data_IF_354671145918
#
_entry.id   IF_354671145918
#
_cell.length_a   1.000
_cell.length_b   1.000
_cell.length_c   1.000
_cell.angle_alpha   90.00
_cell.angle_beta   90.00
_cell.angle_gamma   90.00
#
_symmetry.space_group_name_H-M   'P 1'
#
loop_
_entity.id
_entity.type
_entity.pdbx_description
1 polymer ?
#
# COMPACT_ATOMS: atom_id res chain seq x y z
N UNK A 1 3.72 -20.47 8.01
CA UNK A 1 5.14 -20.09 7.34
C UNK A 1 5.09 -20.23 5.64
N UNK A 2 4.21 -20.55 5.02
CA UNK A 2 4.05 -20.23 4.09
C UNK A 2 3.88 -19.31 3.30
N UNK A 3 2.75 -18.00 3.84
CA UNK A 3 1.91 -16.86 3.91
C UNK A 3 3.11 -16.10 3.85
N UNK A 4 3.88 -15.88 4.77
CA UNK A 4 5.17 -15.12 5.16
C UNK A 4 5.87 -14.70 3.72
N UNK A 5 6.18 -16.21 3.77
CA UNK A 5 7.10 -16.30 2.60
C UNK A 5 6.95 -15.82 1.40
N UNK A 6 5.71 -16.43 0.79
CA UNK A 6 4.71 -15.62 -0.27
C UNK A 6 4.72 -14.13 -0.01
N UNK A 7 4.27 -13.70 0.65
CA UNK A 7 4.45 -11.98 1.06
C UNK A 7 5.49 -11.43 1.03
N UNK A 8 6.68 -11.97 1.49
CA UNK A 8 8.45 -11.43 1.44
C UNK A 8 8.61 -11.44 -0.69
N UNK A 9 8.12 -12.78 -0.85
CA UNK A 9 8.24 -12.60 -2.82
C UNK A 9 7.80 -11.85 -2.98
N UNK A 10 6.60 -11.57 -2.95
CA UNK A 10 5.74 -10.67 -3.31
C UNK A 10 5.82 -8.92 -3.52
N UNK A 11 6.44 -8.50 -2.21
CA UNK A 11 7.16 -7.26 -1.84
C UNK A 11 8.21 -7.44 -2.88
N UNK A 12 9.50 -8.38 -2.81
CA UNK A 12 10.64 -8.21 -3.54
C UNK A 12 10.31 -7.87 -4.61
N UNK A 13 9.29 -8.29 -5.36
CA UNK A 13 8.79 -8.06 -6.78
C UNK A 13 8.24 -6.63 -6.97
N UNK A 14 7.38 -6.45 -6.11
CA UNK A 14 7.19 -4.67 -5.75
C UNK A 14 7.87 -3.96 -6.02
N UNK A 15 9.06 -4.16 -5.42
CA UNK A 15 10.79 -3.24 -5.39
C UNK A 15 11.44 -3.07 -6.75
N UNK A 16 11.44 -4.17 -7.01
CA UNK A 16 11.81 -4.62 -8.73
C UNK A 16 11.31 -3.50 -9.39
N UNK A 17 9.54 -3.74 -9.35
CA UNK A 17 9.04 -3.26 -10.10
C UNK A 17 9.16 -1.72 -10.29
N UNK A 18 9.58 -1.11 -9.29
CA UNK A 18 9.86 0.22 -8.96
C UNK A 18 10.76 0.93 -10.00
N UNK A 19 11.88 0.15 -9.56
CA UNK A 19 13.36 0.40 -10.83
C UNK A 19 13.07 0.61 -12.18
N UNK A 20 12.16 -0.79 -12.79
CA UNK A 20 11.72 -0.57 -14.66
C UNK A 20 10.83 0.20 -14.47
N UNK A 21 9.55 0.46 -13.91
CA UNK A 21 9.06 1.67 -14.27
C UNK A 21 8.71 2.91 -14.72
N UNK A 22 8.55 3.53 -15.60
CA UNK A 22 8.86 4.87 -16.33
C UNK A 22 8.61 5.97 -15.73
N UNK A 23 7.35 5.56 -14.92
CA UNK A 23 6.24 6.52 -14.46
C UNK A 23 5.59 5.97 -13.10
N UNK A 24 5.02 6.85 -12.46
CA UNK A 24 4.37 6.60 -11.26
C UNK A 24 2.78 5.90 -11.89
N UNK A 25 2.06 6.26 -12.40
CA UNK A 25 0.49 5.85 -13.39
C UNK A 25 1.07 4.18 -13.72
N UNK A 26 1.86 4.35 -14.70
CA UNK A 26 2.38 2.69 -15.33
C UNK A 26 2.81 1.80 -13.59
N UNK A 27 3.52 2.66 -12.47
CA UNK A 27 3.61 1.27 -12.11
C UNK A 27 2.72 1.08 -10.90
N UNK A 28 1.70 1.82 -10.57
CA UNK A 28 0.81 1.60 -9.63
C UNK A 28 -0.46 0.93 -10.63
N UNK A 29 -0.80 0.89 -11.90
CA UNK A 29 -1.45 0.06 -12.63
C UNK A 29 -0.60 -0.81 -13.02
N UNK A 30 0.06 -1.66 -12.62
CA UNK A 30 0.40 -2.83 -12.56
C UNK A 30 0.52 -3.65 -10.86
N UNK A 31 0.70 -2.68 -10.03
CA UNK A 31 1.25 -3.37 -8.90
C UNK A 31 -0.54 -3.34 -8.18
N UNK A 32 -1.13 -1.96 -8.21
CA UNK A 32 -2.61 -2.45 -7.63
C UNK A 32 -3.34 -3.22 -7.85
N UNK A 33 -3.26 -3.76 -8.93
CA UNK A 33 -4.07 -5.37 -9.09
C UNK A 33 -3.38 -6.47 -8.69
N UNK A 34 -2.17 -6.64 -8.33
CA UNK A 34 -1.25 -7.79 -7.96
C UNK A 34 -1.66 -7.63 -6.34
N UNK A 35 -1.72 -6.35 -5.55
CA UNK A 35 -1.93 -6.73 -4.53
C UNK A 35 -3.44 -6.99 -3.90
N UNK A 36 -4.30 -6.21 -4.76
CA UNK A 36 -5.60 -7.15 -4.93
C UNK A 36 -5.98 -8.51 -4.68
N UNK A 37 -4.88 -9.23 -6.04
CA UNK A 37 -5.18 -10.60 -5.86
C UNK A 37 -4.20 -11.36 -4.86
N UNK A 38 -2.98 -10.87 -4.51
CA UNK A 38 -2.43 -11.56 -3.50
C UNK A 38 -2.94 -11.73 -2.27
N UNK A 39 -3.92 -10.56 -1.16
CA UNK A 39 -4.43 -10.03 -0.60
C UNK A 39 -5.79 -10.95 -0.42
N UNK A 40 -6.44 -10.96 -1.52
CA UNK A 40 -7.80 -11.30 -1.75
C UNK A 40 -8.23 -10.50 -1.06
N UNK A 41 -8.10 -9.10 -1.72
CA UNK A 41 -9.12 -7.80 -0.91
C UNK A 41 -10.08 -7.41 -1.63
N UNK A 42 -11.00 -7.17 -1.83
CA UNK A 42 -11.78 -6.55 -2.59
C UNK A 42 -11.63 -4.72 -3.18
N UNK A 43 -10.71 -4.14 -2.77
CA UNK A 43 -10.35 -2.45 -2.88
C UNK A 43 -8.91 -2.90 -2.67
N UNK A 44 -8.19 -2.04 -2.97
CA UNK A 44 -6.96 -1.50 -2.50
C UNK A 44 -6.47 0.11 -3.20
N UNK A 45 -6.00 1.19 -2.30
CA UNK A 45 -5.72 2.45 -3.12
C UNK A 45 -4.64 2.80 -1.94
N UNK A 46 -4.10 4.22 -2.89
CA UNK A 46 -2.93 5.07 -2.23
C UNK A 46 -3.36 5.89 -2.32
N UNK A 47 -3.39 6.55 -0.58
CA UNK A 47 -3.69 7.94 -0.31
C UNK A 47 -2.70 8.55 0.54
N UNK A 48 -2.67 9.88 -0.02
CA UNK A 48 -1.45 10.75 0.20
C UNK A 48 -1.67 11.85 0.77
N UNK A 49 -0.63 11.92 2.12
CA UNK A 49 -1.34 12.99 3.02
C UNK A 49 -0.19 14.44 2.26
N UNK A 50 -1.12 15.37 2.03
CA UNK A 50 -1.13 16.81 1.96
C UNK A 50 -1.57 17.72 3.09
N UNK A 51 -2.55 18.31 2.50
CA UNK A 51 -3.86 19.27 3.54
C UNK A 51 -4.55 18.64 4.35
N UNK A 52 -5.40 17.42 3.61
CA UNK A 52 -5.83 16.71 4.05
C UNK A 52 -5.26 15.15 3.33
N UNK A 53 -6.54 13.67 3.37
CA UNK A 53 -5.66 12.84 2.44
C UNK A 53 -6.56 12.39 0.97
N UNK A 54 -5.77 12.78 0.32
CA UNK A 54 -6.24 12.42 -1.34
C UNK A 54 -5.72 10.95 -1.59
N UNK A 55 -7.12 10.56 -2.34
CA UNK A 55 -6.79 9.44 -3.37
C UNK A 55 -5.92 9.77 -4.79
N UNK A 56 -4.96 8.56 -4.58
CA UNK A 56 -4.54 9.43 -5.85
C UNK A 56 -4.18 8.42 -7.03
N UNK A 57 -4.40 6.83 -6.03
CA UNK A 57 -4.89 6.10 -7.10
C UNK A 57 -5.60 4.88 -6.54
N UNK A 58 -6.05 3.98 -7.44
CA UNK A 58 -7.05 2.86 -6.28
C UNK A 58 -7.42 1.63 -8.05
N UNK A 59 -7.46 0.31 -7.22
CA UNK A 59 -8.20 -0.69 -8.00
C UNK A 59 -8.89 -1.29 -7.18
N UNK A 60 -9.73 -2.09 -8.12
CA UNK A 60 -10.55 -3.06 -7.31
C UNK A 60 -12.00 -2.66 -7.03
N UNK A 61 -13.24 -2.93 -6.43
CA UNK A 61 -14.36 -2.54 -6.13
C UNK A 61 -14.93 -2.49 -4.87
N UNK A 62 -15.65 -1.38 -4.26
CA UNK A 62 -16.50 -1.18 -2.85
C UNK A 62 -15.54 -0.28 -2.53
N UNK A 63 -14.90 0.70 -2.96
CA UNK A 63 -14.13 1.36 -2.24
C UNK A 63 -15.09 2.08 -0.88
N UNK A 64 -14.16 1.89 0.52
CA UNK A 64 -14.67 2.46 1.62
C UNK A 64 -15.56 4.14 1.42
N UNK A 65 -16.56 4.20 1.73
CA UNK A 65 -17.52 5.49 2.09
C UNK A 65 -16.87 6.55 2.13
N UNK A 66 -16.47 6.17 3.36
CA UNK A 66 -15.57 7.48 4.27
C UNK A 66 -14.06 6.57 4.62
N UNK A 67 -13.01 7.68 4.25
CA UNK A 67 -11.32 6.98 5.44
C UNK A 67 -11.39 7.05 6.60
N UNK A 68 -11.11 5.78 7.35
CA UNK A 68 -10.54 5.70 8.67
C UNK A 68 -9.85 6.68 8.93
N UNK A 69 -9.74 7.96 9.07
CA UNK A 69 -8.82 9.04 9.69
C UNK A 69 -7.56 8.33 10.47
N UNK A 70 -8.72 8.33 12.18
CA UNK A 70 -7.49 7.71 12.56
C UNK A 70 -6.90 6.59 12.90
N UNK A 71 -7.05 5.48 11.97
CA UNK A 71 -5.69 4.53 11.87
C UNK A 71 -4.88 5.19 10.75
N UNK A 72 -5.31 5.90 9.88
CA UNK A 72 -4.34 6.46 8.52
C UNK A 72 -3.41 7.44 9.64
N UNK A 73 -3.84 8.41 10.29
CA UNK A 73 -3.23 9.53 11.50
C UNK A 73 -2.04 8.46 12.31
N UNK A 74 -2.53 7.42 12.90
CA UNK A 74 -1.79 6.69 13.76
C UNK A 74 -0.40 5.91 12.63
N UNK A 75 -1.27 5.63 11.50
CA UNK A 75 0.20 4.78 10.76
C UNK A 75 1.16 5.65 10.41
N UNK A 76 1.17 7.13 10.53
CA UNK A 76 1.85 8.30 10.18
C UNK A 76 2.49 8.39 11.67
N UNK A 77 1.97 8.16 12.72
CA UNK A 77 2.90 8.35 13.76
C UNK A 77 3.79 7.50 14.05
N UNK A 78 5.40 7.92 14.31
CA UNK A 78 6.24 7.38 14.31
C UNK A 78 6.27 6.33 15.31
N UNK A 79 5.74 6.48 16.48
CA UNK A 79 5.69 5.90 17.68
C UNK A 79 4.77 4.69 17.45
N UNK A 80 3.77 4.45 16.93
CA UNK A 80 2.77 3.65 16.12
C UNK A 80 3.14 2.18 15.27
N UNK A 81 4.63 2.60 14.92
CA UNK A 81 5.08 1.88 13.98
C UNK A 81 5.94 0.40 15.25
N UNK A 82 5.92 0.67 16.56
CA UNK A 82 6.49 -0.54 17.41
C UNK A 82 8.12 -0.40 17.30
N UNK A 83 8.79 0.65 16.36
CA UNK A 83 9.93 0.37 15.96
C UNK A 83 10.37 0.96 17.38
N UNK A 84 11.43 0.94 18.28
CA UNK A 84 12.56 0.92 19.11
C UNK A 84 13.30 1.69 18.34
N UNK A 85 14.00 2.60 18.55
CA UNK A 85 15.42 3.01 17.94
C UNK A 85 16.26 1.60 18.21
N UNK A 86 17.33 1.34 16.88
CA UNK A 86 17.93 0.43 17.25
C UNK A 86 19.37 1.51 17.49
N UNK A 87 19.71 1.08 19.16
CA UNK A 87 21.11 1.21 19.28
C UNK A 87 22.07 0.79 18.99
#
# INVERSE_FOLDING_TARGET
MHEAVRATGFLDRCLHSVAESPDEPTLLGGLLPELVTEFSAQWCGVLVRKSGWDLESEYGRQQPADWPIELLQESLDREAAGGQPID
#
